data_IF_806151699379
#
_entry.id   IF_806151699379
#
_cell.length_a   1.000
_cell.length_b   1.000
_cell.length_c   1.000
_cell.angle_alpha   90.00
_cell.angle_beta   90.00
_cell.angle_gamma   90.00
#
_symmetry.space_group_name_H-M   'P 1'
#
loop_
_entity.id
_entity.type
_entity.pdbx_description
1 polymer ?
#
# COMPACT_ATOMS: atom_id res chain seq x y z
N UNK A 1 72.84 -4.02 67.59
CA UNK A 1 73.62 -5.18 68.13
C UNK A 1 73.25 -6.09 69.44
N UNK A 2 72.99 -7.12 68.78
CA UNK A 2 72.80 -8.39 70.91
C UNK A 2 73.25 -9.88 69.85
N UNK A 3 73.85 -10.55 70.25
CA UNK A 3 73.78 -12.00 69.56
C UNK A 3 73.70 -12.51 70.91
N UNK A 4 73.07 -13.54 71.29
CA UNK A 4 72.89 -14.27 72.78
C UNK A 4 72.24 -15.54 72.09
N UNK A 5 72.83 -16.77 72.34
CA UNK A 5 72.37 -18.02 72.06
C UNK A 5 72.88 -18.91 73.09
N UNK A 6 71.18 -19.22 74.13
CA UNK A 6 71.17 -20.66 74.77
C UNK A 6 69.77 -20.72 74.81
N UNK A 7 68.94 -22.25 75.38
CA UNK A 7 69.47 -23.21 75.01
C UNK A 7 68.54 -24.60 74.83
N UNK A 8 68.78 -25.48 74.95
CA UNK A 8 68.34 -26.16 74.63
C UNK A 8 66.87 -27.14 75.64
N UNK A 9 65.27 -27.10 75.03
CA UNK A 9 64.76 -28.32 75.29
C UNK A 9 63.45 -28.81 74.86
N UNK A 10 63.11 -30.25 74.87
CA UNK A 10 62.73 -31.27 74.17
C UNK A 10 60.62 -30.56 74.15
N UNK A 11 60.09 -30.75 73.23
CA UNK A 11 58.83 -30.41 73.37
C UNK A 11 57.88 -30.60 71.86
N UNK A 12 57.64 -32.26 71.70
CA UNK A 12 56.95 -32.88 70.47
C UNK A 12 55.86 -31.90 70.49
N UNK A 13 55.75 -31.59 68.89
CA UNK A 13 54.64 -31.31 68.68
C UNK A 13 55.07 -31.36 66.61
N UNK A 14 53.79 -32.69 66.34
CA UNK A 14 54.03 -32.98 65.03
C UNK A 14 53.45 -32.04 64.32
N UNK A 15 54.53 -31.61 63.07
CA UNK A 15 54.03 -30.54 62.02
C UNK A 15 52.64 -30.58 61.35
N UNK A 16 52.00 -30.30 61.81
CA UNK A 16 50.60 -30.11 60.34
C UNK A 16 51.39 -29.02 59.20
N UNK A 17 51.83 -29.73 58.37
CA UNK A 17 52.05 -29.03 57.22
C UNK A 17 50.42 -28.51 56.66
N UNK A 18 50.17 -27.17 56.74
CA UNK A 18 49.30 -25.96 56.66
C UNK A 18 49.80 -26.40 54.63
N UNK A 19 48.75 -26.76 53.98
CA UNK A 19 48.82 -26.24 52.38
C UNK A 19 48.30 -25.40 51.82
N UNK A 20 49.15 -24.34 51.96
CA UNK A 20 48.56 -23.24 51.16
C UNK A 20 48.81 -23.23 50.10
N UNK A 21 47.42 -23.58 49.11
CA UNK A 21 47.05 -23.34 47.71
C UNK A 21 47.12 -21.68 47.47
N UNK A 22 48.12 -20.99 46.90
CA UNK A 22 48.47 -19.48 46.17
C UNK A 22 47.79 -19.36 44.96
N UNK A 23 46.43 -19.56 45.18
CA UNK A 23 45.66 -19.20 43.61
C UNK A 23 46.03 -18.14 43.22
N UNK A 24 46.46 -18.30 41.54
CA UNK A 24 47.07 -16.99 40.62
C UNK A 24 45.65 -16.71 40.27
N UNK A 25 45.11 -15.56 40.80
CA UNK A 25 43.94 -14.61 40.66
C UNK A 25 44.74 -13.68 39.49
N UNK A 26 46.01 -13.07 39.42
CA UNK A 26 46.44 -12.26 38.47
C UNK A 26 46.64 -12.95 37.03
N UNK A 27 46.73 -14.55 37.02
CA UNK A 27 46.70 -14.89 35.50
C UNK A 27 44.87 -15.16 35.00
N UNK A 28 44.39 -15.54 35.77
CA UNK A 28 42.77 -15.73 35.87
C UNK A 28 42.11 -14.19 35.05
N UNK A 29 42.40 -13.25 35.95
CA UNK A 29 41.78 -12.05 35.38
C UNK A 29 42.35 -11.51 34.18
N UNK A 30 43.80 -11.70 33.88
CA UNK A 30 44.22 -11.00 32.95
C UNK A 30 44.25 -12.04 31.42
N UNK A 31 43.24 -13.19 32.01
CA UNK A 31 42.78 -14.13 31.13
C UNK A 31 41.44 -13.58 30.53
N UNK A 32 40.46 -13.18 31.94
CA UNK A 32 38.83 -12.82 31.14
C UNK A 32 39.37 -11.23 30.70
N UNK A 33 40.34 -10.14 31.15
CA UNK A 33 40.48 -9.41 30.69
C UNK A 33 41.08 -9.25 28.98
N UNK A 34 41.53 -10.03 28.78
CA UNK A 34 42.00 -10.74 27.16
C UNK A 34 40.63 -10.97 26.66
N UNK A 35 39.84 -11.59 27.05
CA UNK A 35 38.42 -11.98 26.44
C UNK A 35 37.67 -10.86 26.32
N UNK A 36 37.72 -10.41 26.98
CA UNK A 36 36.76 -8.90 27.31
C UNK A 36 37.45 -8.02 25.99
N UNK A 37 38.27 -7.77 26.19
CA UNK A 37 39.33 -6.95 25.30
C UNK A 37 38.83 -7.37 23.82
N UNK A 38 39.08 -8.70 23.54
CA UNK A 38 38.67 -9.90 21.83
C UNK A 38 37.15 -9.23 21.72
N UNK A 39 36.29 -9.46 22.39
CA UNK A 39 34.98 -9.25 22.75
C UNK A 39 34.93 -7.68 21.82
N UNK A 40 35.23 -6.73 22.60
CA UNK A 40 34.88 -5.35 22.26
C UNK A 40 35.66 -4.99 21.07
N UNK A 41 36.61 -5.35 20.88
CA UNK A 41 37.58 -5.22 19.30
C UNK A 41 36.69 -6.18 18.31
N UNK A 42 35.63 -7.08 18.62
CA UNK A 42 35.32 -7.79 17.68
C UNK A 42 33.73 -7.26 17.11
N UNK A 43 33.07 -6.59 18.16
CA UNK A 43 32.21 -5.93 18.54
C UNK A 43 32.14 -4.63 17.83
N UNK A 44 33.27 -3.99 17.58
CA UNK A 44 33.33 -2.87 17.07
C UNK A 44 33.69 -2.74 15.72
N UNK A 45 34.37 -3.48 15.39
CA UNK A 45 34.11 -4.32 13.55
C UNK A 45 33.48 -4.81 13.00
N UNK A 46 32.05 -5.54 13.85
CA UNK A 46 31.05 -5.77 13.27
C UNK A 46 30.32 -4.30 13.08
N UNK A 47 29.93 -3.65 13.97
CA UNK A 47 29.18 -2.16 13.80
C UNK A 47 29.55 -1.37 12.68
N UNK A 48 30.98 -1.35 12.04
CA UNK A 48 31.58 -0.83 11.27
C UNK A 48 30.94 -1.02 10.17
N UNK A 49 31.52 -2.66 9.97
CA UNK A 49 31.31 -3.17 8.74
C UNK A 49 29.67 -3.59 7.89
N UNK A 50 28.66 -3.64 9.11
CA UNK A 50 27.18 -3.85 9.02
C UNK A 50 26.63 -2.26 8.33
N UNK A 51 27.21 -1.23 8.74
CA UNK A 51 26.44 0.11 8.46
C UNK A 51 26.83 0.52 6.99
N UNK A 52 28.54 0.32 6.67
CA UNK A 52 29.08 0.61 5.16
C UNK A 52 28.23 -0.40 4.36
N UNK A 53 27.85 -1.59 3.95
CA UNK A 53 27.13 -2.52 3.71
C UNK A 53 25.77 -1.76 2.81
N UNK A 54 25.16 -1.37 3.81
CA UNK A 54 23.86 -1.14 3.74
C UNK A 54 23.98 0.23 3.40
N UNK A 55 24.83 1.27 3.46
CA UNK A 55 25.03 2.73 2.88
C UNK A 55 25.46 2.44 1.39
N UNK A 56 26.28 1.18 1.26
CA UNK A 56 27.05 0.88 -0.48
C UNK A 56 25.04 0.08 -1.39
N UNK A 57 24.32 -0.70 -0.47
CA UNK A 57 23.23 -0.97 -0.97
C UNK A 57 22.73 0.32 -1.14
N UNK A 58 22.12 0.95 -0.38
CA UNK A 58 21.29 2.19 -0.87
C UNK A 58 22.14 2.75 -1.91
N UNK A 59 23.19 3.46 -1.84
CA UNK A 59 23.51 4.39 -2.99
C UNK A 59 23.36 3.39 -4.52
N UNK A 60 23.56 2.35 -4.66
CA UNK A 60 23.38 1.69 -5.50
C UNK A 60 21.97 1.80 -6.05
N UNK A 61 20.83 1.41 -5.26
CA UNK A 61 19.65 1.61 -5.37
C UNK A 61 19.07 2.83 -6.01
N UNK A 62 19.64 3.89 -4.71
CA UNK A 62 19.40 5.54 -5.48
C UNK A 62 20.06 5.58 -6.74
N UNK A 63 20.78 5.49 -6.95
CA UNK A 63 21.75 5.57 -8.49
C UNK A 63 20.71 4.76 -10.00
N UNK A 64 20.87 3.79 -9.28
CA UNK A 64 19.75 3.44 -10.66
C UNK A 64 18.31 3.64 -10.80
N UNK A 65 17.59 4.44 -9.60
CA UNK A 65 16.58 4.66 -9.20
C UNK A 65 16.50 6.06 -10.03
N UNK A 66 17.85 7.16 -10.07
CA UNK A 66 17.86 8.14 -10.53
C UNK A 66 18.09 8.22 -12.04
N UNK A 67 18.90 7.30 -12.57
CA UNK A 67 19.23 7.22 -14.07
C UNK A 67 17.70 6.43 -14.94
N UNK A 68 16.81 5.88 -13.87
CA UNK A 68 15.35 5.03 -14.70
C UNK A 68 15.08 6.64 -14.94
N UNK A 69 14.64 7.41 -13.71
CA UNK A 69 13.62 8.27 -13.53
C UNK A 69 14.41 9.44 -14.75
N UNK A 70 15.11 10.17 -14.97
CA UNK A 70 16.25 10.51 -15.96
C UNK A 70 15.82 10.23 -17.83
N UNK A 71 16.11 9.09 -17.55
CA UNK A 71 15.46 8.14 -18.82
C UNK A 71 13.84 8.23 -19.13
N UNK A 72 13.22 7.65 -18.09
CA UNK A 72 11.53 8.36 -18.53
C UNK A 72 11.62 9.86 -18.74
N UNK A 73 12.30 10.96 -18.03
CA UNK A 73 11.85 12.06 -18.29
C UNK A 73 12.31 12.37 -20.02
N UNK A 74 13.58 12.30 -20.41
CA UNK A 74 14.21 12.18 -21.76
C UNK A 74 13.16 11.92 -22.63
N UNK A 75 12.79 10.50 -22.82
CA UNK A 75 11.38 9.59 -23.11
C UNK A 75 10.66 10.43 -23.93
N UNK A 76 10.04 11.12 -22.15
CA UNK A 76 8.76 11.86 -22.20
C UNK A 76 9.03 13.71 -22.87
N UNK A 77 10.15 13.75 -22.66
CA UNK A 77 10.22 15.19 -23.56
C UNK A 77 10.97 14.96 -25.07
N UNK A 78 11.52 13.76 -25.43
CA UNK A 78 11.88 13.72 -27.00
C UNK A 78 10.28 13.63 -27.82
N UNK A 79 9.50 12.72 -26.75
CA UNK A 79 8.25 12.20 -27.54
C UNK A 79 7.32 13.60 -27.45
N UNK A 80 7.72 14.72 -26.53
CA UNK A 80 6.83 15.85 -26.48
C UNK A 80 7.50 17.03 -27.55
N UNK A 81 8.73 17.35 -27.38
CA UNK A 81 9.61 17.67 -28.50
C UNK A 81 8.82 17.80 -29.92
N UNK A 82 9.11 15.90 -30.16
CA UNK A 82 8.48 15.87 -31.69
C UNK A 82 7.32 15.96 -31.88
N UNK A 83 6.67 16.58 -31.18
CA UNK A 83 5.13 16.42 -31.51
C UNK A 83 4.78 17.82 -31.12
N UNK A 84 5.00 18.69 -32.07
CA UNK A 84 4.53 20.21 -32.64
C UNK A 84 3.68 20.32 -34.22
N UNK A 85 3.64 18.96 -34.39
CA UNK A 85 2.59 18.55 -35.85
C UNK A 85 1.35 17.70 -35.15
N UNK A 86 0.98 17.77 -34.05
CA UNK A 86 -0.16 16.70 -33.77
C UNK A 86 -0.80 17.55 -32.66
N UNK A 87 -1.72 18.73 -32.72
CA UNK A 87 -2.55 19.48 -32.01
C UNK A 87 -3.17 17.99 -31.17
N UNK A 88 -2.98 17.76 -30.27
CA UNK A 88 -3.11 16.77 -29.39
C UNK A 88 -5.05 16.91 -28.53
N UNK A 89 -5.97 16.83 -29.89
CA UNK A 89 -7.18 16.55 -29.46
C UNK A 89 -6.85 15.50 -28.11
N UNK A 90 -6.35 15.59 -26.98
CA UNK A 90 -6.72 14.38 -26.34
C UNK A 90 -8.44 13.94 -25.97
N UNK A 91 -8.67 13.49 -27.18
CA UNK A 91 -10.14 12.57 -27.31
C UNK A 91 -9.62 11.39 -26.49
N UNK A 92 -10.11 11.70 -25.08
CA UNK A 92 -9.04 10.47 -24.22
C UNK A 92 -9.65 8.98 -25.05
N UNK A 93 -9.41 8.16 -25.10
CA UNK A 93 -9.47 6.82 -24.82
C UNK A 93 -10.37 6.23 -24.21
N UNK A 94 -11.33 6.67 -23.59
CA UNK A 94 -12.08 6.61 -22.35
C UNK A 94 -13.52 6.02 -22.29
N UNK A 95 -13.37 6.20 -23.55
CA UNK A 95 -15.26 5.57 -24.27
C UNK A 95 -14.64 3.98 -24.55
N UNK A 96 -13.67 3.40 -24.68
CA UNK A 96 -13.32 2.18 -24.72
C UNK A 96 -13.28 1.19 -23.60
N UNK A 97 -12.49 2.25 -22.17
CA UNK A 97 -12.49 1.67 -21.18
C UNK A 97 -13.58 1.63 -20.39
N UNK A 98 -14.58 2.91 -20.79
CA UNK A 98 -15.47 2.90 -19.79
C UNK A 98 -16.71 1.88 -20.76
N UNK A 99 -16.68 1.70 -21.83
CA UNK A 99 -17.48 0.72 -22.53
C UNK A 99 -16.79 -1.17 -22.01
N UNK A 100 -15.80 -1.40 -21.89
CA UNK A 100 -15.08 -2.17 -21.46
C UNK A 100 -15.69 -2.52 -19.93
N UNK A 101 -15.68 -1.26 -18.82
CA UNK A 101 -16.36 -1.56 -17.34
C UNK A 101 -17.27 -2.22 -17.42
N UNK A 102 -17.90 -1.49 -18.21
CA UNK A 102 -19.87 -1.48 -18.10
C UNK A 102 -20.46 -2.94 -18.71
N UNK A 103 -19.67 -2.95 -20.06
CA UNK A 103 -19.58 -4.69 -20.20
C UNK A 103 -18.86 -5.67 -19.21
N UNK A 104 -18.21 -5.51 -18.66
CA UNK A 104 -17.75 -6.55 -17.48
C UNK A 104 -18.53 -6.55 -16.41
N UNK A 105 -19.08 -5.72 -15.76
CA UNK A 105 -19.73 -5.45 -14.99
C UNK A 105 -21.91 -6.72 -15.20
N UNK A 106 -22.04 -5.74 -16.22
CA UNK A 106 -23.17 -6.21 -17.10
C UNK A 106 -23.09 -7.92 -17.14
N UNK A 107 -21.60 -8.40 -17.90
CA UNK A 107 -21.57 -9.57 -17.98
C UNK A 107 -21.31 -10.24 -16.82
N UNK A 108 -20.33 -9.97 -15.77
CA UNK A 108 -20.81 -10.53 -14.26
C UNK A 108 -21.74 -10.68 -13.70
N UNK A 109 -22.74 -10.15 -13.64
CA UNK A 109 -24.09 -10.00 -13.22
C UNK A 109 -25.32 -10.90 -14.14
N UNK A 110 -25.20 -11.03 -15.26
CA UNK A 110 -25.52 -11.76 -16.06
C UNK A 110 -25.23 -13.28 -15.50
N UNK A 111 -24.14 -13.36 -15.44
CA UNK A 111 -23.40 -14.98 -15.05
C UNK A 111 -23.52 -14.77 -13.59
N UNK A 112 -24.11 -14.73 -13.01
CA UNK A 112 -24.60 -14.50 -11.39
C UNK A 112 -26.17 -14.80 -11.59
N UNK A 113 -26.69 -14.21 -12.30
CA UNK A 113 -28.26 -14.07 -12.45
C UNK A 113 -28.53 -15.51 -13.24
N UNK A 114 -27.79 -16.00 -14.08
CA UNK A 114 -28.17 -17.38 -14.65
C UNK A 114 -27.34 -18.32 -13.63
N UNK A 115 -26.23 -17.94 -13.14
CA UNK A 115 -26.31 -19.06 -11.75
C UNK A 115 -26.95 -18.89 -10.65
N UNK A 116 -28.13 -18.32 -10.15
CA UNK A 116 -29.04 -18.36 -9.00
C UNK A 116 -30.13 -18.90 -9.74
N UNK A 117 -31.06 -19.04 -10.78
CA UNK A 117 -31.93 -19.49 -11.34
C UNK A 117 -31.76 -20.69 -12.07
N UNK A 118 -30.30 -21.62 -11.76
CA UNK A 118 -29.96 -22.61 -11.82
C UNK A 118 -30.01 -22.95 -10.33
N UNK A 119 -31.35 -23.58 -9.82
CA UNK A 119 -31.77 -24.34 -8.60
C UNK A 119 -30.60 -25.25 -8.28
N UNK A 120 -30.29 -24.91 -6.87
CA UNK A 120 -29.81 -25.52 -5.89
C UNK A 120 -28.56 -25.91 -5.88
N UNK A 121 -27.49 -25.31 -5.82
CA UNK A 121 -26.32 -24.98 -5.43
C UNK A 121 -25.65 -24.16 -4.12
N UNK A 122 -25.80 -24.34 -2.93
CA UNK A 122 -25.47 -23.51 -1.96
C UNK A 122 -24.24 -22.87 -1.68
N UNK A 123 -23.31 -23.69 -2.74
CA UNK A 123 -21.82 -22.84 -2.85
C UNK A 123 -21.64 -21.85 -3.88
N UNK A 124 -22.93 -21.62 -4.30
CA UNK A 124 -22.91 -20.21 -5.39
C UNK A 124 -23.19 -19.14 -4.97
N UNK A 125 -22.20 -17.77 -5.16
CA UNK A 125 -22.29 -16.49 -4.47
C UNK A 125 -24.34 -16.24 -4.96
N UNK A 126 -24.87 -16.06 -4.05
CA UNK A 126 -26.22 -15.34 -4.33
C UNK A 126 -26.04 -14.20 -3.32
N UNK A 127 -27.03 -12.94 -4.45
CA UNK A 127 -26.76 -11.62 -3.94
C UNK A 127 -28.49 -11.78 -3.03
N UNK A 128 -28.74 -11.87 -2.32
CA UNK A 128 -29.92 -11.26 -1.64
C UNK A 128 -30.33 -9.76 -1.00
N UNK A 129 -29.69 -9.21 -1.24
CA UNK A 129 -30.00 -7.61 -1.33
C UNK A 129 -29.54 -6.89 -1.95
N UNK A 130 -30.60 -5.79 -2.26
CA UNK A 130 -30.87 -4.72 -2.94
C UNK A 130 -29.49 -4.24 -2.96
N UNK A 131 -28.95 -3.64 -4.12
CA UNK A 131 -27.48 -3.08 -4.49
C UNK A 131 -27.63 -1.90 -5.14
N UNK A 132 -26.43 -1.02 -5.35
CA UNK A 132 -26.12 0.17 -6.08
C UNK A 132 -24.99 0.42 -7.17
N UNK A 133 -24.67 -0.01 -7.59
CA UNK A 133 -23.60 -0.10 -8.91
C UNK A 133 -22.94 1.58 -9.53
N UNK A 134 -21.86 2.11 -9.15
CA UNK A 134 -21.63 3.60 -9.52
C UNK A 134 -20.50 3.52 -9.93
N UNK A 135 -21.22 4.47 -11.51
CA UNK A 135 -20.28 4.48 -12.84
C UNK A 135 -19.80 6.22 -12.26
N UNK A 136 -18.67 6.38 -12.25
CA UNK A 136 -17.51 7.53 -12.14
C UNK A 136 -17.03 8.43 -13.32
N UNK A 137 -17.44 9.09 -14.07
CA UNK A 137 -16.71 9.58 -15.62
C UNK A 137 -15.85 11.23 -14.76
N UNK A 138 -14.57 11.64 -14.80
CA UNK A 138 -14.22 12.39 -14.89
C UNK A 138 -14.36 13.77 -16.11
N UNK A 139 -15.05 14.46 -15.74
CA UNK A 139 -14.91 15.55 -16.35
C UNK A 139 -13.78 16.71 -16.84
N UNK A 140 -13.98 18.12 -17.75
CA UNK A 140 -13.01 18.35 -17.94
C UNK A 140 -13.00 19.74 -16.58
N UNK A 141 -13.50 19.76 -16.03
CA UNK A 141 -13.24 20.61 -14.48
C UNK A 141 -12.48 20.04 -13.32
N UNK A 142 -12.13 19.01 -13.85
CA UNK A 142 -11.69 18.11 -12.79
C UNK A 142 -12.63 17.78 -11.62
N UNK A 143 -14.19 17.85 -11.57
CA UNK A 143 -15.07 16.61 -10.96
C UNK A 143 -15.66 15.55 -11.81
N UNK A 144 -16.76 14.56 -10.83
CA UNK A 144 -17.01 14.07 -11.28
C UNK A 144 -18.32 13.78 -11.73
N UNK A 145 -18.92 12.81 -12.84
CA UNK A 145 -20.22 12.67 -13.02
C UNK A 145 -20.49 11.52 -12.51
N UNK A 146 -21.27 11.23 -11.66
CA UNK A 146 -21.61 9.63 -10.82
C UNK A 146 -22.68 8.97 -11.51
N UNK A 147 -23.15 7.91 -12.35
CA UNK A 147 -24.11 7.05 -12.64
C UNK A 147 -24.64 6.67 -11.28
N UNK A 148 -25.62 6.29 -10.95
CA UNK A 148 -25.60 5.05 -9.59
C UNK A 148 -27.10 4.09 -10.79
N UNK A 149 -27.05 3.13 -10.19
CA UNK A 149 -27.47 2.02 -10.73
C UNK A 149 -28.18 0.89 -9.92
N UNK A 150 -28.97 0.93 -8.98
CA UNK A 150 -29.92 0.14 -7.85
C UNK A 150 -30.11 -1.33 -9.01
N UNK A 151 -29.74 -2.20 -8.43
CA UNK A 151 -30.81 -4.03 -9.09
C UNK A 151 -31.16 -4.54 -7.71
N UNK A 152 -31.87 -5.07 -7.82
CA UNK A 152 -33.14 -6.07 -7.40
C UNK A 152 -32.50 -7.24 -7.15
N UNK A 153 -32.75 -7.99 -6.03
CA UNK A 153 -32.05 -9.66 -5.52
C UNK A 153 -32.84 -10.34 -6.75
N UNK A 154 -34.35 -9.95 -7.52
CA UNK A 154 -34.72 -10.49 -7.88
C UNK A 154 -34.74 -10.42 -9.87
N UNK A 155 -33.99 -9.44 -10.11
CA UNK A 155 -33.63 -8.76 -11.42
C UNK A 155 -32.17 -8.49 -11.60
N UNK A 156 -31.13 -8.78 -11.94
CA UNK A 156 -30.02 -8.31 -11.52
C UNK A 156 -29.57 -7.88 -12.99
N UNK A 157 -30.61 -8.28 -14.26
CA UNK A 157 -30.13 -7.85 -15.46
C UNK A 157 -30.68 -6.18 -16.06
N UNK A 158 -31.90 -5.82 -15.51
CA UNK A 158 -32.74 -4.17 -15.36
C UNK A 158 -32.18 -3.83 -14.04
N UNK A 159 -31.62 -2.30 -13.95
CA UNK A 159 -31.76 -1.92 -13.00
C UNK A 159 -33.40 -1.45 -12.53
N UNK A 160 -33.57 -1.34 -11.15
CA UNK A 160 -34.68 -0.71 -10.87
C UNK A 160 -34.81 0.44 -10.78
N UNK A 161 -33.59 1.42 -10.76
CA UNK A 161 -33.67 2.71 -10.25
C UNK A 161 -32.10 3.04 -10.83
N UNK A 162 -31.96 4.11 -11.74
CA UNK A 162 -30.64 5.10 -12.16
C UNK A 162 -31.05 6.29 -12.15
N UNK A 163 -29.78 6.91 -11.41
CA UNK A 163 -29.87 8.22 -11.40
C UNK A 163 -28.17 8.44 -11.39
N UNK A 164 -28.33 9.70 -11.70
CA UNK A 164 -27.10 10.38 -12.23
C UNK A 164 -26.71 12.14 -11.52
N UNK A 165 -25.68 12.38 -11.02
CA UNK A 165 -25.10 13.65 -10.59
C UNK A 165 -23.68 13.99 -10.87
N UNK A 166 -23.53 15.07 -10.34
CA UNK A 166 -22.03 15.76 -10.42
C UNK A 166 -21.63 15.84 -8.93
N UNK A 167 -20.59 15.38 -8.49
CA UNK A 167 -19.28 14.90 -7.62
C UNK A 167 -18.61 16.28 -7.50
N UNK A 168 -18.66 17.00 -6.55
CA UNK A 168 -17.93 18.07 -6.17
C UNK A 168 -16.56 17.69 -5.78
N UNK A 169 -15.29 18.27 -6.03
CA UNK A 169 -14.27 18.17 -5.66
C UNK A 169 -13.74 18.69 -4.41
N UNK A 170 -14.66 19.40 -3.49
CA UNK A 170 -14.85 19.95 -2.32
C UNK A 170 -15.39 19.94 -1.21
N UNK A 171 -16.14 18.83 -1.42
CA UNK A 171 -17.17 18.67 -0.10
C UNK A 171 -15.92 17.61 0.18
N UNK A 172 -15.76 18.01 1.63
CA UNK A 172 -15.63 17.18 2.72
C UNK A 172 -16.92 17.29 3.99
N UNK A 173 -18.24 17.60 3.44
CA UNK A 173 -18.68 17.35 4.28
C UNK A 173 -20.08 16.86 3.09
N UNK A 174 -20.41 15.04 3.33
CA UNK A 174 -21.68 14.45 3.50
C UNK A 174 -22.28 14.43 1.88
N UNK A 175 -21.99 13.73 0.74
CA UNK A 175 -22.60 12.79 -0.10
C UNK A 175 -23.69 14.18 -0.69
N UNK A 176 -23.33 15.78 -1.03
CA UNK A 176 -23.33 16.53 -1.25
C UNK A 176 -23.59 16.72 -3.19
N UNK A 177 -24.10 15.26 -4.24
CA UNK A 177 -23.92 15.62 -5.23
C UNK A 177 -25.10 16.58 -5.84
N UNK A 178 -24.48 17.07 -6.78
CA UNK A 178 -25.57 18.39 -7.71
C UNK A 178 -26.51 17.06 -8.64
N UNK A 179 -27.83 17.04 -8.41
CA UNK A 179 -28.21 15.74 -9.34
C UNK A 179 -28.72 16.69 -10.82
N UNK A 180 -28.27 15.76 -11.69
CA UNK A 180 -28.54 15.97 -13.20
C UNK A 180 -29.66 15.14 -13.54
N UNK A 181 -30.01 14.40 -13.51
CA UNK A 181 -30.76 13.64 -13.95
C UNK A 181 -31.35 12.05 -13.45
N UNK A 182 -32.29 11.36 -13.74
CA UNK A 182 -32.54 9.77 -13.91
C UNK A 182 -33.34 9.74 -14.36
N UNK A 183 -33.97 8.13 -14.38
CA UNK A 183 -34.09 7.53 -15.50
C UNK A 183 -36.00 7.45 -14.04
N UNK A 184 -36.89 7.34 -15.21
CA UNK A 184 -38.53 6.83 -14.08
C UNK A 184 -39.21 6.71 -15.46
N UNK A 185 -40.02 5.40 -15.71
CA UNK A 185 -40.86 4.75 -16.81
C UNK A 185 -39.93 4.93 -17.71
N UNK A 186 -38.78 4.78 -18.14
CA UNK A 186 -37.93 4.75 -19.79
C UNK A 186 -37.33 6.09 -20.05
N UNK A 187 -38.22 6.99 -19.45
CA UNK A 187 -38.33 8.83 -19.79
C UNK A 187 -36.74 8.95 -18.75
N UNK A 188 -35.91 10.07 -19.62
CA UNK A 188 -35.14 10.83 -19.10
C UNK A 188 -35.62 11.84 -18.28
N UNK A 189 -35.31 11.92 -17.20
CA UNK A 189 -36.14 13.39 -16.78
C UNK A 189 -34.27 13.81 -15.94
N UNK A 190 -34.35 15.02 -15.88
CA UNK A 190 -33.65 16.14 -16.25
C UNK A 190 -34.18 17.09 -14.66
N UNK A 191 -33.59 17.14 -13.55
CA UNK A 191 -33.11 18.01 -12.35
C UNK A 191 -32.66 18.91 -12.68
N UNK A 192 -32.87 19.70 -13.23
CA UNK A 192 -31.74 20.57 -13.70
C UNK A 192 -32.16 22.19 -15.06
N UNK A 193 -32.03 23.12 -14.99
CA UNK A 193 -32.92 24.13 -15.80
C UNK A 193 -31.19 24.78 -16.56
N UNK A 194 -30.13 24.47 -15.83
CA UNK A 194 -29.10 25.48 -16.64
C UNK A 194 -28.59 24.38 -17.78
N UNK A 195 -28.06 25.26 -19.10
CA UNK A 195 -27.96 24.10 -20.18
C UNK A 195 -26.23 23.83 -20.13
N UNK A 196 -25.37 23.75 -19.10
CA UNK A 196 -24.33 23.38 -18.46
C UNK A 196 -24.07 22.36 -18.51
N UNK A 197 -25.21 21.76 -17.27
CA UNK A 197 -25.69 20.95 -16.79
C UNK A 197 -26.21 19.60 -17.20
N UNK A 198 -27.51 20.20 -18.14
CA UNK A 198 -28.28 19.30 -19.16
C UNK A 198 -26.95 19.12 -20.35
N UNK A 199 -26.36 19.56 -20.90
CA UNK A 199 -25.35 19.36 -21.59
C UNK A 199 -23.93 18.22 -20.92
N UNK A 200 -24.38 18.13 -19.86
CA UNK A 200 -23.27 17.35 -19.15
C UNK A 200 -24.39 15.80 -18.56
N UNK A 201 -25.56 16.19 -18.89
CA UNK A 201 -25.88 15.05 -18.40
C UNK A 201 -26.48 13.88 -19.66
N UNK A 202 -26.59 14.51 -20.50
CA UNK A 202 -26.64 13.73 -21.81
C UNK A 202 -25.30 13.10 -22.18
N UNK A 203 -23.99 14.28 -21.85
CA UNK A 203 -22.80 13.43 -22.44
C UNK A 203 -22.04 12.10 -21.56
N UNK A 204 -22.16 12.29 -20.10
CA UNK A 204 -22.11 11.62 -19.30
C UNK A 204 -22.76 10.83 -18.40
N UNK A 205 -24.07 11.05 -18.55
CA UNK A 205 -24.61 9.67 -17.50
C UNK A 205 -25.12 8.66 -18.83
N UNK A 206 -24.53 7.08 -18.04
CA UNK A 206 -24.63 6.39 -18.70
C UNK A 206 -25.73 4.90 -18.02
N UNK A 207 -27.51 5.60 -18.68
CA UNK A 207 -27.93 5.26 -18.11
C UNK A 207 -28.10 3.71 -19.02
N UNK A 208 -28.53 2.55 -18.56
CA UNK A 208 -29.10 1.11 -19.12
C UNK A 208 -30.24 1.01 -19.84
N UNK A 209 -30.90 1.03 -20.90
CA UNK A 209 -31.95 0.60 -21.86
C UNK A 209 -32.76 -0.52 -21.56
#
# INVERSE_FOLDING_TARGET
MAKQASEQTTGDKESEQYESVSHNFDAMNRAIDTQVDKQLELSSLYQFQQSSRRTLMAMHITVSLCVLALTAAAIWWLLSSSGSFFSSDITYTESILKSASDRKTSDALKIISEAQDSNNNPDKAFIDTSFTVFHRTLISTGEYVVTGKTYEPDDLQTPSEQYCYLEQSQSSNQLSGQALSYIEDKELILETEDQAMISLAHRYCQFSR
#
